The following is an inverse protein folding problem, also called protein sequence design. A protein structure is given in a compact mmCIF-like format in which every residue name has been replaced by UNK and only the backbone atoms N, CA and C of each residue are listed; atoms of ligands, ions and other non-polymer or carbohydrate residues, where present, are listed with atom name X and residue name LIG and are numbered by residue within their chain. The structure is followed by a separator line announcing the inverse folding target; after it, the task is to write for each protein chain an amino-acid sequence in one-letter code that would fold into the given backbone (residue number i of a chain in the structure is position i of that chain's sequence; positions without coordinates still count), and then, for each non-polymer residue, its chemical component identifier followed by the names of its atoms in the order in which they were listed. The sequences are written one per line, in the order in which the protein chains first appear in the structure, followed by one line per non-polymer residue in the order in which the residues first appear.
data_IF_655465816206
#
_entry.id   IF_655465816206
#
_cell.length_a   1.000
_cell.length_b   1.000
_cell.length_c   1.000
_cell.angle_alpha   90.00
_cell.angle_beta   90.00
_cell.angle_gamma   90.00
#
_symmetry.space_group_name_H-M   'P 1'
#
loop_
_entity.id
_entity.type
_entity.pdbx_description
1 polymer ?
#
# COMPACT_ATOMS: atom_id res chain seq x y z
N UNK A 1 13.67 -22.78 -8.91
CA UNK A 1 13.52 -21.14 -8.20
C UNK A 1 12.45 -20.61 -9.06
N UNK A 2 11.12 -20.56 -8.14
CA UNK A 2 9.96 -20.04 -8.93
C UNK A 2 10.12 -18.38 -9.46
N UNK A 3 9.64 -18.43 -11.09
CA UNK A 3 9.25 -16.93 -11.92
C UNK A 3 8.94 -15.84 -10.72
N UNK A 4 9.30 -16.05 -9.56
CA UNK A 4 8.56 -14.47 -8.83
C UNK A 4 8.60 -13.10 -9.57
N UNK A 5 7.66 -12.86 -9.97
CA UNK A 5 7.75 -11.50 -10.54
C UNK A 5 8.26 -10.13 -9.86
N UNK A 6 8.24 -10.06 -8.69
CA UNK A 6 8.33 -9.15 -7.57
C UNK A 6 9.30 -9.28 -6.97
N UNK A 7 10.67 -9.44 -7.60
CA UNK A 7 12.13 -9.10 -6.82
C UNK A 7 13.00 -7.59 -7.27
N UNK A 8 14.27 -7.65 -6.30
CA UNK A 8 14.97 -6.83 -6.56
C UNK A 8 15.53 -5.92 -7.93
N UNK A 9 15.93 -7.34 -8.84
CA UNK A 9 16.64 -7.44 -9.91
C UNK A 9 15.40 -7.09 -10.72
N UNK A 10 13.80 -6.97 -10.82
CA UNK A 10 13.38 -5.91 -11.84
C UNK A 10 12.65 -4.81 -11.77
N UNK A 11 12.82 -4.04 -10.30
CA UNK A 11 12.46 -3.10 -10.03
C UNK A 11 12.89 -2.06 -10.73
N UNK A 12 14.65 -1.87 -11.02
CA UNK A 12 14.89 -0.84 -11.63
C UNK A 12 14.07 -0.37 -13.41
N UNK A 13 13.60 -2.06 -14.04
CA UNK A 13 13.12 -2.01 -15.43
C UNK A 13 11.85 -1.68 -15.33
N UNK A 14 11.05 -1.36 -13.90
CA UNK A 14 9.62 -1.31 -13.68
C UNK A 14 9.64 0.03 -13.32
N UNK A 15 10.39 0.71 -12.79
CA UNK A 15 10.66 2.15 -12.48
C UNK A 15 10.77 2.81 -14.14
N UNK A 16 11.58 2.46 -14.71
CA UNK A 16 11.80 2.77 -16.18
C UNK A 16 10.22 2.75 -17.22
N UNK A 17 9.67 1.39 -16.86
CA UNK A 17 8.12 1.19 -17.42
C UNK A 17 7.25 2.42 -16.99
N UNK A 18 7.64 2.74 -15.43
CA UNK A 18 6.40 3.60 -15.03
C UNK A 18 6.80 5.14 -15.42
N UNK A 19 7.57 5.23 -15.14
CA UNK A 19 8.28 6.97 -16.11
C UNK A 19 7.70 6.88 -17.38
N UNK A 20 7.63 5.37 -18.84
CA UNK A 20 7.70 5.80 -19.84
C UNK A 20 5.86 6.13 -19.90
N UNK A 21 5.05 5.26 -19.07
CA UNK A 21 4.05 5.28 -18.89
C UNK A 21 3.31 6.59 -18.44
N UNK A 22 4.05 7.32 -17.68
CA UNK A 22 3.55 8.24 -17.15
C UNK A 22 4.18 9.91 -18.08
N UNK A 23 4.71 9.25 -19.72
CA UNK A 23 5.16 10.58 -20.45
C UNK A 23 6.49 11.04 -20.06
N UNK A 24 7.13 10.80 -19.11
CA UNK A 24 8.50 11.92 -18.40
C UNK A 24 9.67 11.58 -18.77
N UNK A 25 10.47 12.01 -19.17
CA UNK A 25 12.02 12.36 -19.97
C UNK A 25 12.63 11.48 -18.78
N UNK A 26 13.95 11.00 -18.89
CA UNK A 26 15.12 10.93 -17.82
C UNK A 26 15.27 12.09 -16.89
N UNK A 27 15.25 13.44 -17.87
CA UNK A 27 15.32 14.93 -16.87
C UNK A 27 14.38 15.03 -16.22
N UNK A 28 13.25 15.23 -16.60
CA UNK A 28 12.19 15.61 -16.14
C UNK A 28 11.72 14.34 -14.99
N UNK A 29 12.13 12.92 -15.02
CA UNK A 29 11.83 12.64 -13.48
C UNK A 29 13.08 12.88 -12.61
N UNK A 30 14.00 13.25 -13.22
CA UNK A 30 15.49 13.38 -12.00
C UNK A 30 14.92 15.20 -11.29
N UNK A 31 14.83 15.81 -12.12
CA UNK A 31 14.02 17.10 -11.51
C UNK A 31 13.08 16.87 -10.39
N UNK A 32 11.74 15.93 -10.33
CA UNK A 32 10.91 15.88 -9.89
C UNK A 32 11.20 14.82 -8.44
N UNK A 33 12.35 14.30 -8.62
CA UNK A 33 12.31 13.44 -7.36
C UNK A 33 13.39 13.69 -6.41
N UNK A 34 14.35 14.80 -6.84
CA UNK A 34 15.47 15.65 -5.97
C UNK A 34 16.19 16.55 -6.26
N UNK A 35 15.82 16.81 -8.33
CA UNK A 35 17.11 17.67 -8.70
C UNK A 35 18.31 16.82 -9.07
N UNK A 36 17.67 15.54 -9.49
CA UNK A 36 19.30 14.62 -10.00
C UNK A 36 19.22 15.11 -11.80
N UNK A 37 19.80 14.32 -12.07
CA UNK A 37 20.87 14.50 -13.76
C UNK A 37 20.23 13.84 -14.44
N UNK A 38 20.13 13.60 -15.40
CA UNK A 38 20.02 12.73 -16.25
C UNK A 38 20.60 11.34 -15.98
N UNK A 39 22.00 11.58 -16.14
CA UNK A 39 22.88 10.13 -15.77
C UNK A 39 22.98 9.92 -14.53
N UNK A 40 22.34 9.93 -13.61
CA UNK A 40 21.96 9.48 -12.66
C UNK A 40 20.52 8.85 -12.50
N UNK A 41 19.47 9.12 -13.40
CA UNK A 41 17.78 8.57 -14.24
C UNK A 41 18.83 7.28 -14.85
N UNK A 42 19.74 7.46 -15.77
CA UNK A 42 20.08 6.13 -15.96
C UNK A 42 20.63 5.44 -15.43
N UNK A 43 21.82 5.26 -14.47
CA UNK A 43 22.17 4.40 -13.67
C UNK A 43 20.98 4.25 -12.75
N UNK A 44 20.07 4.43 -12.29
CA UNK A 44 19.00 3.72 -11.84
C UNK A 44 18.12 2.86 -12.74
N UNK A 45 17.43 3.74 -13.57
CA UNK A 45 16.99 2.61 -14.46
C UNK A 45 17.51 1.12 -15.39
N UNK A 46 19.14 1.11 -14.73
CA UNK A 46 20.08 -0.07 -15.71
C UNK A 46 20.87 -1.10 -14.27
N UNK A 47 19.96 -0.48 -13.16
CA UNK A 47 20.43 -1.25 -11.99
C UNK A 47 21.91 -0.98 -11.60
N UNK A 48 22.34 0.41 -12.25
CA UNK A 48 24.26 0.58 -11.52
C UNK A 48 23.70 1.71 -10.30
N UNK A 49 22.61 1.74 -9.75
CA UNK A 49 22.43 2.31 -8.65
C UNK A 49 21.79 1.64 -7.90
N UNK A 50 22.39 2.03 -6.19
CA UNK A 50 21.96 2.20 -5.26
C UNK A 50 20.19 2.07 -4.91
N UNK A 51 19.23 1.51 -4.61
CA UNK A 51 17.71 1.91 -4.72
C UNK A 51 17.61 1.82 -3.32
N UNK A 52 16.82 2.81 -2.85
CA UNK A 52 16.55 3.09 -1.59
C UNK A 52 14.91 2.93 -1.43
N UNK A 53 13.89 2.68 -0.53
CA UNK A 53 12.51 2.30 -0.08
C UNK A 53 12.57 3.96 -0.83
N UNK A 54 12.75 5.00 -0.11
CA UNK A 54 12.47 6.82 -0.30
C UNK A 54 12.49 6.71 -2.02
N UNK A 55 13.65 6.61 -2.75
CA UNK A 55 13.56 6.68 -3.99
C UNK A 55 12.60 6.14 -4.89
N UNK A 56 12.68 4.76 -4.50
CA UNK A 56 11.38 3.87 -5.19
C UNK A 56 9.91 4.64 -4.61
N UNK A 57 9.74 5.15 -3.87
CA UNK A 57 8.12 5.56 -3.08
C UNK A 57 8.43 7.08 -4.19
N UNK A 58 9.20 7.77 -4.17
CA UNK A 58 8.77 9.41 -4.62
C UNK A 58 8.53 9.02 -6.61
N UNK A 59 9.69 7.79 -6.60
CA UNK A 59 9.93 8.05 -7.92
C UNK A 59 8.17 7.23 -8.92
N UNK A 60 7.68 6.20 -7.77
CA UNK A 60 6.01 6.31 -8.18
C UNK A 60 5.13 6.91 -7.98
N UNK A 61 5.46 7.70 -7.04
CA UNK A 61 4.56 8.63 -6.61
C UNK A 61 4.42 9.78 -7.68
N UNK A 62 5.47 10.28 -8.40
CA UNK A 62 5.35 11.19 -9.46
C UNK A 62 5.19 10.39 -10.54
N UNK A 63 5.13 9.27 -10.90
CA UNK A 63 4.40 8.68 -11.66
C UNK A 63 2.94 8.24 -11.60
N UNK A 64 2.16 9.01 -10.95
CA UNK A 64 1.15 8.37 -10.65
C UNK A 64 0.61 6.20 -10.21
N UNK A 65 1.64 6.11 -10.17
CA UNK A 65 2.03 4.54 -10.31
C UNK A 65 2.12 3.42 -8.76
N UNK A 66 0.43 3.79 -7.79
CA UNK A 66 0.62 3.84 -6.74
C UNK A 66 0.88 2.27 -6.14
N UNK A 67 0.36 1.26 -7.19
CA UNK A 67 0.44 -0.01 -6.85
C UNK A 67 1.72 -0.40 -6.63
N UNK A 68 2.66 0.51 -7.38
CA UNK A 68 4.02 0.11 -7.41
C UNK A 68 4.69 0.93 -6.20
N UNK A 69 3.57 1.23 -5.37
CA UNK A 69 4.50 1.90 -4.15
C UNK A 69 4.42 0.76 -2.85
N UNK A 70 2.75 0.05 -3.46
CA UNK A 70 3.07 -1.18 -2.67
C UNK A 70 3.88 -2.64 -2.88
N UNK A 71 4.20 -2.67 -4.26
CA UNK A 71 5.60 -3.27 -4.45
C UNK A 71 7.00 -3.28 -3.52
N UNK A 72 6.92 -1.54 -3.80
CA UNK A 72 7.83 -1.54 -2.51
C UNK A 72 8.04 -1.68 -1.16
N UNK A 73 7.26 -1.74 -0.65
CA UNK A 73 6.67 -1.78 0.70
C UNK A 73 6.96 -3.10 0.59
N UNK A 74 6.16 -4.44 0.11
CA UNK A 74 6.67 -5.90 0.17
C UNK A 74 8.16 -5.86 -0.26
N UNK A 75 8.96 -5.34 -1.11
CA UNK A 75 10.37 -5.90 -1.66
C UNK A 75 11.28 -5.54 -0.48
N UNK A 76 11.23 -4.33 0.00
CA UNK A 76 11.61 -4.12 1.52
C UNK A 76 11.24 -3.82 2.79
N UNK A 77 10.25 -4.79 3.04
CA UNK A 77 9.54 -5.76 4.07
C UNK A 77 9.01 -3.92 5.01
N UNK A 78 8.93 -3.29 4.40
CA UNK A 78 8.50 -2.11 5.48
C UNK A 78 7.55 -1.71 6.56
N UNK A 79 6.21 -3.34 6.02
CA UNK A 79 5.03 -3.46 7.10
C UNK A 79 4.63 -4.66 7.26
N UNK A 80 4.73 -5.31 8.67
CA UNK A 80 4.40 -6.68 8.64
C UNK A 80 3.04 -7.08 7.50
N UNK A 81 2.10 -6.29 7.40
CA UNK A 81 1.53 -7.13 6.37
C UNK A 81 1.62 -6.29 4.91
N UNK A 82 2.64 -6.24 4.51
CA UNK A 82 2.83 -5.81 3.35
C UNK A 82 2.88 -7.50 2.29
N UNK A 83 1.64 -7.18 1.38
CA UNK A 83 1.83 -8.41 0.57
C UNK A 83 2.01 -7.84 -0.96
N UNK A 84 2.11 -9.12 -1.52
CA UNK A 84 2.21 -8.41 -3.14
C UNK A 84 1.37 -7.72 -3.66
N UNK A 85 1.55 -6.70 -4.60
CA UNK A 85 1.06 -5.45 -5.22
C UNK A 85 -0.34 -6.04 -5.64
N UNK A 86 -1.54 -4.61 -5.71
CA UNK A 86 -2.31 -5.37 -6.99
C UNK A 86 -1.99 -5.26 -8.07
N UNK A 87 -2.69 -5.90 -9.00
CA UNK A 87 -2.25 -5.95 -10.43
C UNK A 87 -3.09 -4.78 -11.14
N UNK A 88 -2.73 -3.61 -11.69
CA UNK A 88 -2.96 -2.41 -11.89
C UNK A 88 -4.15 -2.28 -12.89
N UNK A 89 -4.83 -3.58 -13.82
CA UNK A 89 -5.34 -3.66 -14.21
C UNK A 89 -6.96 -3.60 -13.84
N UNK A 90 -6.77 -4.37 -12.36
CA UNK A 90 -8.03 -4.43 -11.50
C UNK A 90 -8.81 -2.79 -11.09
N UNK A 91 -7.79 -1.54 -11.61
CA UNK A 91 -8.09 -0.61 -10.87
C UNK A 91 -8.56 0.42 -11.91
N UNK A 92 -9.30 -0.50 -13.17
CA UNK A 92 -9.42 0.57 -14.22
C UNK A 92 -10.79 0.98 -14.12
N UNK A 93 -11.33 0.43 -13.72
CA UNK A 93 -13.45 0.37 -13.44
C UNK A 93 -13.32 0.96 -11.81
N UNK A 94 -13.49 2.20 -11.71
CA UNK A 94 -14.45 2.57 -10.26
C UNK A 94 -15.65 1.46 -9.88
N UNK A 95 -16.78 1.23 -11.08
CA UNK A 95 -17.41 0.13 -10.81
C UNK A 95 -17.59 -1.41 -10.40
N UNK A 96 -16.40 -1.48 -10.90
CA UNK A 96 -16.04 -2.68 -10.98
C UNK A 96 -15.09 -3.19 -9.97
N UNK A 97 -14.59 -2.11 -9.37
CA UNK A 97 -13.85 -2.17 -7.73
C UNK A 97 -14.52 -1.95 -6.73
N UNK A 98 -15.92 -1.29 -6.67
CA UNK A 98 -17.07 -1.02 -5.67
C UNK A 98 -17.70 -2.39 -5.48
N UNK A 99 -17.82 -3.22 -6.65
CA UNK A 99 -18.56 -4.41 -6.48
C UNK A 99 -17.98 -5.60 -5.95
N UNK A 100 -16.31 -5.32 -6.22
CA UNK A 100 -15.43 -6.16 -5.82
C UNK A 100 -15.44 -5.74 -3.90
N UNK A 101 -15.30 -4.66 -3.52
CA UNK A 101 -15.43 -4.39 -2.61
C UNK A 101 -16.51 -4.45 -1.95
N UNK A 102 -18.26 -4.52 -2.34
CA UNK A 102 -19.09 -5.11 -1.63
C UNK A 102 -19.06 -6.82 -1.21
N UNK A 103 -18.46 -7.41 -2.48
CA UNK A 103 -18.66 -9.13 -2.41
C UNK A 103 -17.33 -9.00 -0.93
N UNK A 104 -16.08 -8.51 -1.11
CA UNK A 104 -15.41 -9.00 -0.33
C UNK A 104 -15.66 -8.47 1.41
N UNK A 105 -16.39 -7.15 1.49
CA UNK A 105 -16.80 -7.12 2.58
C UNK A 105 -17.78 -8.34 2.92
N UNK A 106 -18.68 -8.89 2.55
CA UNK A 106 -19.86 -9.64 2.79
C UNK A 106 -19.04 -11.03 3.14
N UNK A 107 -18.00 -11.32 2.57
CA UNK A 107 -17.19 -12.25 3.10
C UNK A 107 -16.76 -12.58 4.53
N UNK A 108 -15.85 -11.21 4.44
CA UNK A 108 -14.72 -10.62 5.38
C UNK A 108 -16.37 -10.27 6.83
N UNK A 109 -17.38 -10.14 6.39
CA UNK A 109 -18.48 -10.24 7.53
C UNK A 109 -19.01 -11.90 7.91
N UNK A 110 -19.32 -12.55 7.52
CA UNK A 110 -19.04 -13.54 7.79
C UNK A 110 -17.89 -14.30 8.53
N UNK A 111 -16.85 -14.16 7.76
CA UNK A 111 -15.67 -14.42 8.20
C UNK A 111 -15.01 -14.04 9.70
N UNK A 112 -15.64 -12.59 10.23
CA UNK A 112 -15.50 -11.97 11.18
C UNK A 112 -16.90 -12.63 12.53
N UNK A 113 -17.62 -12.73 12.04
CA UNK A 113 -18.81 -13.78 12.48
C UNK A 113 -18.03 -14.89 12.79
N UNK A 114 -17.28 -15.85 12.08
CA UNK A 114 -17.22 -17.28 12.44
C UNK A 114 -15.73 -16.67 13.44
N UNK A 115 -14.88 -16.14 13.18
CA UNK A 115 -14.03 -16.01 13.80
C UNK A 115 -14.15 -15.37 15.87
N UNK A 116 -15.38 -14.81 15.64
CA UNK A 116 -16.06 -14.01 17.03
C UNK A 116 -16.47 -15.66 17.93
N UNK A 117 -16.88 -16.47 17.09
CA UNK A 117 -17.53 -17.51 17.95
C UNK A 117 -16.30 -18.45 18.15
N UNK A 118 -15.19 -18.55 17.67
CA UNK A 118 -13.81 -19.29 17.89
C UNK A 118 -13.24 -18.79 18.80
N UNK A 119 -13.17 -17.23 19.04
CA UNK A 119 -12.56 -16.57 19.84
C UNK A 119 -13.43 -16.95 21.49
N UNK A 120 -14.80 -17.18 21.79
CA UNK A 120 -15.55 -17.01 22.68
C UNK A 120 -15.74 -18.48 23.03
N UNK A 121 -15.56 -19.37 22.29
CA UNK A 121 -15.47 -21.59 22.20
C UNK A 121 -14.27 -21.56 22.86
N UNK A 122 -13.04 -20.86 22.60
CA UNK A 122 -11.43 -21.18 23.13
C UNK A 122 -11.73 -21.26 24.53
N UNK A 123 -12.18 -22.23 25.09
CA UNK A 123 -12.02 -22.32 26.90
C UNK A 123 -10.42 -22.92 27.00
N UNK A 124 -10.06 -22.39 28.31
CA UNK A 124 -8.92 -22.49 28.88
C UNK A 124 -8.24 -23.88 28.77
N UNK A 125 -7.51 -24.31 28.20
CA UNK A 125 -7.05 -25.13 27.86
C UNK A 125 -7.07 -26.50 26.36
N UNK A 126 -8.03 -25.67 25.61
CA UNK A 126 -8.06 -26.23 24.78
C UNK A 126 -7.51 -25.01 23.23
N UNK A 127 -6.52 -26.51 22.95
CA UNK A 127 -5.82 -25.35 21.74
C UNK A 127 -5.77 -26.06 20.48
N UNK A 128 -7.09 -25.08 20.04
CA UNK A 128 -7.87 -25.20 18.85
C UNK A 128 -6.51 -24.00 17.82
N UNK A 129 -6.13 -24.47 16.51
CA UNK A 129 -5.29 -23.60 15.61
C UNK A 129 -6.22 -22.84 14.78
N UNK A 130 -5.75 -20.97 14.73
CA UNK A 130 -6.26 -20.36 14.01
C UNK A 130 -6.92 -20.63 13.17
N UNK A 131 -7.88 -19.81 12.92
CA UNK A 131 -8.74 -20.14 11.46
C UNK A 131 -8.35 -18.83 10.81
N UNK A 132 -7.52 -19.33 10.03
CA UNK A 132 -6.25 -18.58 9.08
C UNK A 132 -7.40 -18.34 7.78
N UNK A 133 -8.39 -19.06 7.30
CA UNK A 133 -9.06 -18.67 6.36
C UNK A 133 -10.02 -17.72 6.74
N UNK A 134 -10.58 -17.31 7.60
CA UNK A 134 -11.44 -16.16 7.91
C UNK A 134 -10.56 -15.09 8.06
N UNK A 135 -9.42 -15.23 8.57
CA UNK A 135 -8.22 -14.06 8.87
C UNK A 135 -7.98 -13.38 7.32
N UNK A 136 -7.62 -14.86 6.44
CA UNK A 136 -7.40 -14.39 5.03
C UNK A 136 -8.79 -13.56 4.55
N UNK A 137 -9.63 -13.86 4.43
CA UNK A 137 -11.16 -13.12 4.06
C UNK A 137 -11.20 -11.97 4.60
N UNK A 138 -10.54 -11.63 5.90
CA UNK A 138 -10.84 -10.36 6.56
C UNK A 138 -9.36 -9.66 5.96
N UNK A 139 -8.11 -10.31 5.84
CA UNK A 139 -7.34 -9.69 5.27
C UNK A 139 -7.31 -8.95 3.94
N UNK A 140 -7.90 -9.52 3.53
CA UNK A 140 -8.12 -9.54 1.53
C UNK A 140 -8.98 -7.84 1.40
N UNK A 141 -9.52 -7.19 2.38
CA UNK A 141 -10.31 -6.20 2.78
C UNK A 141 -9.28 -5.01 2.43
N UNK A 142 -7.99 -4.97 2.84
CA UNK A 142 -6.90 -4.77 2.22
C UNK A 142 -6.65 -4.12 1.05
N UNK A 143 -6.99 -5.32 0.59
CA UNK A 143 -6.46 -5.13 -1.29
C UNK A 143 -7.74 -4.46 -2.03
N UNK A 144 -8.70 -5.38 -1.25
CA UNK A 144 -9.89 -4.55 -2.02
C UNK A 144 -10.42 -2.96 -1.48
N UNK A 145 -9.81 -2.68 -0.86
CA UNK A 145 -9.90 -0.69 -0.68
C UNK A 145 -9.05 -0.57 -1.28
N UNK A 146 -7.49 -1.00 -1.49
CA UNK A 146 -6.98 -0.32 -2.25
C UNK A 146 -7.30 0.14 -3.70
N UNK A 147 -7.28 -1.29 -4.35
CA UNK A 147 -8.46 -1.15 -5.86
C UNK A 147 -8.96 0.38 -5.57
N UNK A 148 -10.38 -0.26 -5.05
CA UNK A 148 -11.18 1.13 -4.67
C UNK A 148 -10.61 2.49 -4.84
N UNK A 149 -9.74 2.34 -3.55
CA UNK A 149 -9.11 3.91 -3.87
C UNK A 149 -8.59 4.43 -5.15
N UNK A 150 -7.56 3.46 -5.47
CA UNK A 150 -6.67 3.54 -6.75
C UNK A 150 -7.42 4.01 -7.80
N UNK A 151 -8.64 3.19 -8.27
CA UNK A 151 -9.73 3.42 -9.28
C UNK A 151 -10.26 4.77 -9.23
N UNK A 152 -10.65 5.16 -8.03
CA UNK A 152 -11.26 6.58 -7.87
C UNK A 152 -10.14 7.60 -8.08
N UNK A 153 -9.04 7.61 -7.50
CA UNK A 153 -7.92 8.20 -7.91
C UNK A 153 -8.08 8.85 -9.76
N UNK A 154 -7.66 7.91 -10.12
CA UNK A 154 -7.55 7.63 -11.85
C UNK A 154 -8.81 8.00 -12.41
N UNK A 155 -9.77 7.40 -11.99
CA UNK A 155 -11.37 8.54 -12.37
C UNK A 155 -12.16 9.21 -12.16
N UNK A 156 -12.09 9.08 -11.02
CA UNK A 156 -12.90 10.46 -10.26
C UNK A 156 -11.83 11.63 -9.72
N UNK A 157 -10.69 11.81 -10.06
CA UNK A 157 -10.23 12.51 -9.57
C UNK A 157 -9.78 12.69 -7.57
N UNK A 158 -9.67 11.64 -6.75
CA UNK A 158 -9.58 11.43 -5.54
C UNK A 158 -8.62 11.89 -4.76
N UNK A 159 -8.43 12.73 -3.76
CA UNK A 159 -7.54 13.46 -3.61
C UNK A 159 -6.71 12.39 -2.24
N UNK A 160 -5.97 11.45 -2.39
CA UNK A 160 -5.47 10.42 -1.24
C UNK A 160 -5.07 11.29 -0.23
N UNK A 161 -4.15 12.40 0.13
CA UNK A 161 -4.02 13.16 0.96
C UNK A 161 -4.55 14.03 1.91
N UNK A 162 -6.17 14.48 0.95
CA UNK A 162 -6.76 14.83 1.83
C UNK A 162 -8.41 13.84 2.36
N UNK A 163 -7.90 12.46 2.05
CA UNK A 163 -8.63 11.81 2.34
C UNK A 163 -7.89 11.21 3.75
N UNK A 164 -6.58 10.83 3.90
CA UNK A 164 -6.32 10.30 4.56
C UNK A 164 -6.26 11.56 5.89
N UNK A 165 -5.88 13.09 5.49
CA UNK A 165 -5.92 14.20 6.57
C UNK A 165 -7.57 13.79 7.07
N UNK A 166 -8.73 13.84 6.29
CA UNK A 166 -9.95 13.94 6.84
C UNK A 166 -10.08 12.39 7.97
N UNK A 167 -9.59 11.14 7.71
CA UNK A 167 -9.64 10.18 8.20
C UNK A 167 -8.88 10.01 9.56
N UNK A 168 -7.58 11.28 9.97
CA UNK A 168 -6.77 11.34 11.05
C UNK A 168 -7.15 12.10 11.75
N UNK A 169 -8.02 13.41 11.57
CA UNK A 169 -8.54 14.24 11.97
C UNK A 169 -9.78 13.80 13.13
N UNK A 170 -10.54 12.76 12.40
CA UNK A 170 -11.69 12.36 12.85
C UNK A 170 -10.86 10.68 13.90
N UNK A 171 -10.08 10.03 13.51
CA UNK A 171 -9.41 8.84 14.47
C UNK A 171 -8.81 9.61 15.44
N UNK A 172 -8.31 10.67 15.23
CA UNK A 172 -7.89 11.41 16.58
C UNK A 172 -8.94 11.58 17.76
N UNK A 173 -9.80 12.32 17.31
CA UNK A 173 -10.93 12.95 18.17
C UNK A 173 -11.71 11.20 18.74
N UNK A 174 -11.86 10.25 18.09
CA UNK A 174 -12.52 8.80 18.32
C UNK A 174 -11.55 8.32 19.00
N UNK A 175 -10.43 8.72 19.57
CA UNK A 175 -8.99 7.78 20.40
C UNK A 175 -9.06 6.82 19.45
N UNK A 176 -9.00 6.55 18.29
CA UNK A 176 -8.43 5.18 17.51
C UNK A 176 -7.05 5.48 17.06
N UNK A 177 -6.72 6.79 16.88
CA UNK A 177 -5.39 7.01 16.23
C UNK A 177 -4.58 7.17 17.45
N UNK A 178 -2.89 7.17 17.63
CA UNK A 178 -2.46 7.07 18.27
C UNK A 178 -1.96 8.69 18.30
N UNK A 179 -2.41 9.50 19.44
CA UNK A 179 -1.74 10.89 19.11
C UNK A 179 -0.55 10.98 19.78
N UNK A 180 0.00 12.23 18.93
CA UNK A 180 1.31 12.57 19.08
C UNK A 180 1.45 12.62 20.70
N UNK A 181 2.11 12.04 21.49
CA UNK A 181 2.99 12.48 22.95
C UNK A 181 3.58 13.84 22.77
N UNK A 182 2.76 15.03 22.87
CA UNK A 182 3.63 15.94 23.62
C UNK A 182 4.07 15.58 24.89
N UNK A 183 5.44 14.93 24.83
CA UNK A 183 6.29 15.08 26.22
C UNK A 183 5.88 15.91 27.01
N UNK A 184 5.26 16.12 28.01
CA UNK A 184 4.92 16.93 29.29
C UNK A 184 6.72 16.93 29.63
N UNK A 185 7.33 18.04 29.30
CA UNK A 185 8.60 18.12 29.74
C UNK A 185 7.71 18.68 31.61
N UNK A 186 7.97 17.87 32.33
CA UNK A 186 7.77 17.91 33.90
C UNK A 186 9.13 19.07 34.08
N UNK A 187 8.13 20.18 34.40
CA UNK A 187 9.05 21.68 34.78
C UNK A 187 8.95 21.35 36.47
N UNK A 188 10.06 20.10 36.79
CA UNK A 188 10.75 20.12 37.82
C UNK A 188 11.38 21.80 37.84
N UNK A 189 10.56 22.37 39.31
CA UNK A 189 11.41 23.29 39.99
C UNK A 189 11.87 22.77 41.06
#
# INVERSE_FOLDING_TARGET
MENNPYNMRNLPQIMRSARKAAGLSQYQIGKLIGGKDQRYVSDVENGLAKLTPELCIKWFEKCAAYEHIDLVHYLFKLHPTAAAPIDPALNECASNAVINMVHQLEEALQATKHLARWLTDNRPGKTEELPMADIKQIFDLIAANKTLIYSLVRTHGLKMQELADRWTRKALVDQVAMAKQEGRQAVSV
#
